data_IF_939253205148
#
_entry.id   IF_939253205148
#
_cell.length_a   1.000
_cell.length_b   1.000
_cell.length_c   1.000
_cell.angle_alpha   90.00
_cell.angle_beta   90.00
_cell.angle_gamma   90.00
#
_symmetry.space_group_name_H-M   'P 1'
#
loop_
_entity.id
_entity.type
_entity.pdbx_description
1 polymer ?
#
# COMPACT_ATOMS: atom_id res chain seq x y z
N UNK A 1 80.98 -1.47 28.22
CA UNK A 1 80.08 -2.52 27.92
C UNK A 1 79.06 -2.80 28.37
N UNK A 2 78.19 -2.95 29.07
CA UNK A 2 77.11 -3.70 30.20
C UNK A 2 76.63 -5.25 29.89
N UNK A 3 77.04 -6.35 29.52
CA UNK A 3 76.20 -7.70 28.91
C UNK A 3 75.55 -8.23 30.09
N UNK A 4 74.16 -7.92 29.18
CA UNK A 4 72.98 -8.49 29.93
C UNK A 4 72.46 -9.53 30.04
N UNK A 5 72.80 -10.61 31.00
CA UNK A 5 72.66 -11.82 31.13
C UNK A 5 71.38 -12.08 30.95
N UNK A 6 70.93 -13.00 30.44
CA UNK A 6 69.64 -13.38 30.67
C UNK A 6 69.40 -14.63 31.56
N UNK A 7 68.44 -14.52 31.77
CA UNK A 7 68.30 -15.53 33.44
C UNK A 7 67.74 -16.71 32.23
N UNK A 8 68.19 -18.39 32.38
CA UNK A 8 67.63 -19.44 32.26
C UNK A 8 66.70 -19.77 32.58
N UNK A 9 65.51 -19.44 31.50
CA UNK A 9 64.75 -20.40 31.74
C UNK A 9 63.73 -21.77 32.15
N UNK A 10 63.71 -21.93 32.94
CA UNK A 10 63.60 -23.36 33.78
C UNK A 10 62.63 -24.54 32.53
N UNK A 11 63.28 -25.54 32.26
CA UNK A 11 62.48 -26.42 31.26
C UNK A 11 61.35 -27.26 32.04
N UNK A 12 60.07 -26.45 31.05
CA UNK A 12 58.48 -27.14 31.16
C UNK A 12 57.26 -26.24 31.25
N UNK A 13 57.60 -25.21 31.05
CA UNK A 13 56.69 -24.56 31.50
C UNK A 13 55.96 -23.67 30.07
N UNK A 14 54.83 -23.97 29.53
CA UNK A 14 53.83 -23.50 27.93
C UNK A 14 54.64 -21.89 28.00
N UNK A 15 55.27 -21.62 27.33
CA UNK A 15 55.83 -20.24 26.20
C UNK A 15 54.04 -19.30 26.83
N UNK A 16 54.11 -18.26 27.53
CA UNK A 16 52.71 -17.98 27.75
C UNK A 16 51.85 -17.43 26.26
N UNK A 17 51.25 -17.54 26.06
CA UNK A 17 50.54 -17.49 24.77
C UNK A 17 50.89 -15.74 24.19
N UNK A 18 50.72 -15.94 23.07
CA UNK A 18 51.03 -14.06 23.19
C UNK A 18 49.78 -13.50 22.99
N UNK A 19 48.37 -14.06 23.11
CA UNK A 19 47.44 -13.67 23.50
C UNK A 19 46.86 -13.39 25.04
N UNK A 20 47.81 -14.29 26.11
CA UNK A 20 48.19 -13.98 27.70
C UNK A 20 48.83 -12.71 27.86
N UNK A 21 50.51 -12.48 26.79
CA UNK A 21 51.14 -11.41 26.98
C UNK A 21 50.18 -9.69 26.51
N UNK A 22 49.66 -10.22 25.75
CA UNK A 22 48.89 -8.98 24.85
C UNK A 22 47.77 -8.29 26.14
N UNK A 23 47.10 -8.95 26.78
CA UNK A 23 46.10 -9.37 27.61
C UNK A 23 46.95 -8.48 29.16
N UNK A 24 48.15 -8.61 29.35
CA UNK A 24 49.10 -8.37 30.50
C UNK A 24 49.07 -7.13 30.59
N UNK A 25 49.82 -6.70 29.02
CA UNK A 25 50.40 -5.70 29.04
C UNK A 25 49.00 -4.42 28.07
N UNK A 26 47.95 -4.72 27.87
CA UNK A 26 46.63 -3.88 27.44
C UNK A 26 46.36 -3.84 29.21
N UNK A 27 46.42 -5.03 29.99
CA UNK A 27 45.62 -4.74 31.58
C UNK A 27 46.51 -3.70 32.55
N UNK A 28 48.10 -3.75 32.02
CA UNK A 28 49.34 -2.81 32.75
C UNK A 28 49.02 -1.16 32.32
N UNK A 29 48.55 -1.07 30.91
CA UNK A 29 48.39 0.43 30.17
C UNK A 29 46.51 1.34 30.18
N UNK A 30 46.03 0.03 30.75
CA UNK A 30 44.43 0.41 30.88
C UNK A 30 44.13 1.82 31.38
N UNK A 31 45.02 2.39 31.75
CA UNK A 31 45.28 3.59 32.35
C UNK A 31 45.72 5.09 31.73
N UNK A 32 46.06 4.46 30.26
CA UNK A 32 46.73 5.70 29.45
C UNK A 32 47.02 5.51 28.04
N UNK A 33 46.24 4.33 27.63
CA UNK A 33 46.32 3.73 26.12
C UNK A 33 45.51 4.61 25.58
N UNK A 34 45.98 5.44 24.52
CA UNK A 34 45.07 6.51 23.58
C UNK A 34 44.88 5.63 22.23
N UNK A 35 44.98 4.38 22.24
CA UNK A 35 45.21 3.67 21.33
C UNK A 35 43.99 2.71 20.70
N UNK A 36 43.39 2.78 21.66
CA UNK A 36 41.49 2.73 21.47
C UNK A 36 40.57 3.72 21.61
N UNK A 37 41.18 4.87 22.08
CA UNK A 37 40.48 6.15 21.62
C UNK A 37 40.42 6.56 20.06
N UNK A 38 40.83 5.91 19.23
CA UNK A 38 41.21 6.71 17.65
C UNK A 38 40.01 5.36 17.27
N UNK A 39 39.63 4.80 17.54
CA UNK A 39 38.36 3.62 17.47
C UNK A 39 37.32 4.48 17.88
N UNK A 40 36.95 5.87 17.82
CA UNK A 40 35.68 6.24 17.83
C UNK A 40 34.47 5.83 16.53
N UNK A 41 34.61 5.02 16.61
CA UNK A 41 33.06 4.79 15.40
C UNK A 41 32.47 5.48 16.02
N UNK A 42 31.44 6.62 15.52
CA UNK A 42 30.47 7.35 15.93
C UNK A 42 29.33 6.57 15.75
N UNK A 43 28.96 6.14 17.15
CA UNK A 43 27.67 5.21 17.56
C UNK A 43 26.24 5.70 17.24
N UNK A 44 26.73 7.20 17.42
CA UNK A 44 25.68 8.01 17.53
C UNK A 44 25.12 8.38 16.21
N UNK A 45 24.81 7.79 15.00
CA UNK A 45 24.07 8.12 13.80
C UNK A 45 22.31 8.70 14.61
N UNK A 46 22.32 9.91 15.74
CA UNK A 46 21.42 10.43 15.47
C UNK A 46 21.42 11.14 14.26
N UNK A 47 20.72 10.76 13.33
CA UNK A 47 20.50 11.28 12.08
C UNK A 47 19.08 11.58 12.11
N UNK A 48 19.01 12.98 12.66
CA UNK A 48 18.08 14.13 12.72
C UNK A 48 17.54 14.07 11.37
N UNK A 49 16.56 13.51 10.88
CA UNK A 49 15.57 13.66 9.24
C UNK A 49 16.04 14.81 8.96
N UNK A 50 16.44 14.42 7.69
CA UNK A 50 17.15 15.61 6.85
C UNK A 50 15.94 16.30 6.35
N UNK A 51 15.93 17.61 5.54
CA UNK A 51 15.06 18.48 5.34
C UNK A 51 14.10 17.41 4.23
N UNK A 52 15.20 16.82 3.55
CA UNK A 52 14.62 15.76 2.19
C UNK A 52 13.38 14.83 2.83
N UNK A 53 13.87 14.32 3.95
CA UNK A 53 13.22 12.95 4.01
C UNK A 53 11.88 13.66 4.88
N UNK A 54 11.83 14.93 5.58
CA UNK A 54 10.83 15.26 6.52
C UNK A 54 9.83 15.96 5.06
N UNK A 55 10.56 16.23 3.84
CA UNK A 55 9.39 16.60 2.98
C UNK A 55 9.03 15.73 2.27
N UNK A 56 9.16 14.48 2.17
CA UNK A 56 8.37 13.04 1.17
C UNK A 56 7.80 12.95 2.16
N UNK A 57 7.95 12.49 3.52
CA UNK A 57 6.89 12.11 4.09
C UNK A 57 6.08 12.98 4.22
N UNK A 58 6.30 14.21 4.48
CA UNK A 58 4.87 15.42 4.30
C UNK A 58 4.45 14.70 3.02
N UNK A 59 5.00 14.95 2.10
CA UNK A 59 4.52 14.39 0.30
C UNK A 59 3.47 13.32 0.76
N UNK A 60 3.86 12.14 0.95
CA UNK A 60 3.50 10.85 1.13
C UNK A 60 1.80 10.85 2.18
N UNK A 61 2.16 11.70 3.40
CA UNK A 61 1.15 11.45 4.19
C UNK A 61 0.20 12.58 2.93
N UNK A 62 0.14 13.26 2.45
CA UNK A 62 -0.79 14.50 1.52
C UNK A 62 -1.46 13.44 0.63
N UNK A 63 -0.18 12.90 -0.12
CA UNK A 63 -1.11 11.78 -0.97
C UNK A 63 -1.72 10.63 -0.80
N UNK A 64 -1.03 9.98 0.66
CA UNK A 64 -2.40 9.25 1.24
C UNK A 64 -3.48 9.77 1.57
N UNK A 65 -3.76 11.00 2.17
CA UNK A 65 -5.13 11.59 2.09
C UNK A 65 -6.00 11.81 1.23
N UNK A 66 -4.97 12.13 -0.06
CA UNK A 66 -6.02 12.81 -1.31
C UNK A 66 -6.11 11.66 -1.94
N UNK A 67 -5.47 10.37 -2.03
CA UNK A 67 -6.02 8.99 -2.27
C UNK A 67 -7.12 8.29 -1.78
N UNK A 68 -7.30 8.75 -0.26
CA UNK A 68 -8.33 8.07 0.52
C UNK A 68 -9.58 8.95 0.13
N UNK A 69 -9.56 10.55 -0.29
CA UNK A 69 -10.52 11.12 -0.72
C UNK A 69 -11.12 10.93 -2.16
N UNK A 70 -10.21 10.44 -2.95
CA UNK A 70 -10.48 10.14 -4.28
C UNK A 70 -11.20 8.73 -4.31
N UNK A 71 -10.79 7.76 -3.27
CA UNK A 71 -11.45 6.82 -3.30
C UNK A 71 -12.71 6.92 -2.76
N UNK A 72 -13.30 7.59 -1.79
CA UNK A 72 -14.20 8.11 -1.28
C UNK A 72 -15.25 8.64 -2.24
N UNK A 73 -14.67 8.85 -3.11
CA UNK A 73 -15.43 9.73 -4.50
C UNK A 73 -15.95 9.04 -5.45
N UNK A 74 -15.08 8.30 -5.60
CA UNK A 74 -15.32 6.88 -6.68
C UNK A 74 -16.21 6.19 -6.57
N UNK A 75 -15.94 5.92 -4.99
CA UNK A 75 -17.47 4.89 -4.27
C UNK A 75 -18.57 5.37 -4.43
N UNK A 76 -18.86 6.98 -4.15
CA UNK A 76 -19.87 6.91 -3.74
C UNK A 76 -20.56 7.52 -5.32
N UNK A 77 -20.08 8.10 -6.39
CA UNK A 77 -20.17 8.13 -7.82
C UNK A 77 -20.84 6.77 -8.44
N UNK A 78 -20.21 5.51 -7.89
CA UNK A 78 -20.24 4.14 -8.26
C UNK A 78 -21.70 3.72 -7.74
N UNK A 79 -21.81 3.92 -6.28
CA UNK A 79 -23.49 3.46 -6.10
C UNK A 79 -24.31 4.99 -6.64
N UNK A 80 -24.29 6.03 -6.66
CA UNK A 80 -25.07 7.29 -7.87
C UNK A 80 -25.15 5.83 -8.88
N UNK A 81 -24.35 6.06 -9.62
CA UNK A 81 -24.80 5.41 -10.96
C UNK A 81 -25.09 3.83 -11.26
N UNK A 82 -25.05 3.06 -10.16
CA UNK A 82 -25.85 1.54 -9.73
C UNK A 82 -27.19 2.36 -10.02
N UNK A 83 -27.57 3.08 -8.85
CA UNK A 83 -28.60 3.32 -8.40
C UNK A 83 -29.95 3.91 -9.62
N UNK A 84 -28.84 5.09 -10.30
CA UNK A 84 -29.59 5.35 -11.90
C UNK A 84 -29.50 4.31 -12.62
N UNK A 85 -28.78 3.68 -13.01
CA UNK A 85 -28.85 2.44 -13.66
C UNK A 85 -30.22 1.44 -13.71
N UNK A 86 -30.17 1.27 -12.08
CA UNK A 86 -31.27 0.56 -12.09
C UNK A 86 -32.86 1.32 -12.39
N UNK A 87 -32.75 2.25 -12.32
CA UNK A 87 -34.42 3.36 -12.21
C UNK A 87 -34.23 3.27 -13.90
N UNK A 88 -33.06 3.47 -14.67
CA UNK A 88 -33.34 3.17 -16.22
C UNK A 88 -33.74 2.01 -16.68
N UNK A 89 -32.90 1.30 -16.36
CA UNK A 89 -33.50 -0.41 -16.59
C UNK A 89 -35.02 -0.66 -16.43
N UNK A 90 -35.29 -0.35 -14.91
CA UNK A 90 -36.96 -0.58 -14.34
C UNK A 90 -38.00 0.56 -15.52
N UNK A 91 -37.12 1.64 -15.70
CA UNK A 91 -37.98 2.84 -16.75
C UNK A 91 -38.13 1.86 -18.40
N UNK A 92 -36.98 1.43 -18.88
CA UNK A 92 -36.94 0.52 -20.34
C UNK A 92 -38.19 -0.21 -19.94
N UNK A 93 -37.87 -1.26 -19.34
CA UNK A 93 -39.56 -2.67 -18.76
C UNK A 93 -40.76 -1.88 -18.75
N UNK A 94 -40.84 -1.04 -17.89
CA UNK A 94 -42.38 -0.08 -18.22
C UNK A 94 -42.47 0.12 -19.66
N UNK A 95 -41.74 0.84 -20.55
CA UNK A 95 -41.90 1.42 -21.91
C UNK A 95 -42.30 0.24 -22.28
N UNK A 96 -41.37 -0.55 -22.71
CA UNK A 96 -41.24 -1.68 -23.28
C UNK A 96 -43.34 -2.69 -23.35
N UNK A 97 -43.40 -3.12 -21.76
CA UNK A 97 -44.79 -3.09 -21.38
C UNK A 97 -45.65 -2.43 -22.19
N UNK A 98 -45.77 -1.20 -21.82
CA UNK A 98 -46.72 0.02 -22.33
C UNK A 98 -47.04 -0.15 -23.54
N UNK A 99 -45.89 -0.13 -24.46
CA UNK A 99 -45.85 -0.32 -26.05
C UNK A 99 -46.53 -1.55 -26.29
N UNK A 100 -46.42 -2.56 -25.87
CA UNK A 100 -46.82 -4.01 -25.99
C UNK A 100 -47.93 -3.83 -26.04
N UNK A 101 -48.75 -3.03 -25.02
CA UNK A 101 -50.36 -3.15 -24.37
C UNK A 101 -50.69 -1.95 -25.59
N UNK A 102 -50.52 -1.45 -25.82
CA UNK A 102 -50.43 -0.43 -27.12
C UNK A 102 -50.81 -1.40 -28.29
N UNK A 103 -49.43 -2.22 -28.59
CA UNK A 103 -49.89 -2.72 -29.86
C UNK A 103 -50.82 -3.56 -29.60
N UNK A 104 -51.46 -4.56 -28.67
CA UNK A 104 -52.57 -5.11 -28.65
C UNK A 104 -53.72 -4.40 -29.00
N UNK A 105 -54.51 -3.48 -28.28
CA UNK A 105 -54.96 -2.46 -28.28
C UNK A 105 -55.33 -2.71 -29.73
N UNK A 106 -54.32 -1.65 -30.21
CA UNK A 106 -54.21 -1.38 -31.82
C UNK A 106 -54.53 -2.69 -32.82
N UNK A 107 -54.35 -3.49 -32.60
CA UNK A 107 -54.81 -5.25 -33.25
C UNK A 107 -56.42 -5.65 -32.55
N UNK A 108 -56.71 -5.05 -31.27
CA UNK A 108 -58.76 -5.50 -30.87
C UNK A 108 -59.15 -4.67 -31.70
N UNK A 109 -58.50 -3.22 -31.76
CA UNK A 109 -59.53 -2.61 -32.38
C UNK A 109 -59.34 -2.25 -34.00
N UNK A 110 -58.52 -2.94 -34.66
CA UNK A 110 -58.27 -2.98 -35.85
C UNK A 110 -59.55 -4.05 -36.54
N UNK A 111 -59.86 -5.37 -35.54
CA UNK A 111 -60.86 -6.82 -35.55
C UNK A 111 -61.82 -5.97 -35.31
N UNK A 112 -62.38 -4.86 -34.53
CA UNK A 112 -63.60 -4.51 -34.15
C UNK A 112 -64.19 -4.04 -35.50
N UNK A 113 -62.83 -3.04 -36.15
CA UNK A 113 -63.70 -2.17 -37.70
C UNK A 113 -63.77 -3.38 -38.58
N UNK A 114 -63.36 -4.33 -38.41
CA UNK A 114 -63.12 -4.93 -39.56
C UNK A 114 -64.11 -5.95 -39.48
N UNK A 115 -64.57 -6.26 -38.33
CA UNK A 115 -66.21 -6.57 -37.89
C UNK A 115 -67.15 -6.05 -38.31
N UNK A 116 -66.98 -4.48 -38.00
CA UNK A 116 -68.42 -3.57 -38.20
C UNK A 116 -68.24 -3.49 -39.65
N UNK A 117 -67.62 -3.81 -40.55
CA UNK A 117 -67.78 -3.23 -41.91
C UNK A 117 -68.15 -4.70 -42.71
N UNK A 118 -68.21 -5.32 -42.32
CA UNK A 118 -68.54 -7.28 -42.72
C UNK A 118 -70.21 -7.33 -42.66
N UNK A 119 -70.53 -6.59 -41.39
CA UNK A 119 -72.02 -7.06 -40.56
C UNK A 119 -72.83 -5.57 -41.39
N UNK A 120 -72.41 -4.58 -41.78
CA UNK A 120 -73.36 -4.19 -42.81
C UNK A 120 -73.26 -4.13 -43.99
N UNK A 121 -72.62 -4.79 -44.39
CA UNK A 121 -73.00 -5.37 -46.20
C UNK A 121 -73.47 -6.30 -46.28
N UNK A 122 -74.36 -6.89 -45.21
CA UNK A 122 -75.23 -8.39 -45.36
C UNK A 122 -76.72 -7.90 -44.76
N UNK A 123 -76.84 -6.39 -45.13
CA UNK A 123 -78.65 -5.28 -44.97
C UNK A 123 -78.81 -5.04 -45.76
N UNK A 124 -77.40 -4.70 -47.01
CA UNK A 124 -78.13 -3.95 -48.59
C UNK A 124 -78.43 -5.34 -49.75
#
# INVERSE_FOLDING_TARGET
MKTMRAEPVADGQPPLSSANMISKVLSQNRSNTTFLNNTSIPTSSSKSQSAGEEALSQELASEKQGSAILHQQVEELKKKTEATEEVLARTQRQYEELKKQHDESNVILMKILNLNTHGTSSQL
#
